data_IF_754277969396
#
_entry.id   IF_754277969396
#
_cell.length_a   1.000
_cell.length_b   1.000
_cell.length_c   1.000
_cell.angle_alpha   90.00
_cell.angle_beta   90.00
_cell.angle_gamma   90.00
#
_symmetry.space_group_name_H-M   'P 1'
#
loop_
_entity.id
_entity.type
_entity.pdbx_description
1 polymer ?
#
# COMPACT_ATOMS: atom_id res chain seq x y z
N UNK A 1 22.57 -9.64 -62.65
CA UNK A 1 21.28 -9.00 -61.92
C UNK A 1 20.13 -8.88 -62.26
N UNK A 2 19.05 -9.75 -62.64
CA UNK A 2 17.77 -9.63 -63.35
C UNK A 2 17.07 -8.48 -62.98
N UNK A 3 16.60 -7.92 -63.64
CA UNK A 3 15.68 -7.14 -64.48
C UNK A 3 14.18 -6.64 -63.23
N UNK A 4 14.01 -7.86 -62.83
CA UNK A 4 12.64 -7.82 -62.09
C UNK A 4 12.49 -6.91 -60.58
N UNK A 5 13.38 -6.30 -60.50
CA UNK A 5 13.34 -6.09 -58.78
C UNK A 5 12.52 -4.30 -59.00
N UNK A 6 12.16 -3.78 -60.03
CA UNK A 6 11.96 -2.71 -59.85
C UNK A 6 10.55 -2.39 -59.70
N UNK A 7 9.51 -3.28 -59.92
CA UNK A 7 8.30 -3.14 -59.55
C UNK A 7 8.22 -2.73 -57.59
N UNK A 8 9.36 -2.43 -57.37
CA UNK A 8 8.79 -2.18 -55.65
C UNK A 8 9.50 -0.85 -55.36
N UNK A 9 9.42 0.19 -57.07
CA UNK A 9 9.82 1.62 -56.39
C UNK A 9 8.23 2.65 -56.39
N UNK A 10 7.89 2.32 -55.57
CA UNK A 10 6.96 3.02 -55.31
C UNK A 10 7.18 4.47 -55.62
N UNK A 11 6.91 5.14 -56.86
CA UNK A 11 7.02 6.59 -57.36
C UNK A 11 6.35 7.21 -55.77
N UNK A 12 6.94 8.42 -55.42
CA UNK A 12 6.23 8.95 -54.24
C UNK A 12 5.34 10.15 -54.85
N UNK A 13 5.44 10.28 -55.82
CA UNK A 13 4.99 11.54 -56.59
C UNK A 13 3.64 11.47 -57.31
N UNK A 14 2.85 10.04 -57.17
CA UNK A 14 0.74 10.53 -56.96
C UNK A 14 0.48 10.48 -55.59
N UNK A 15 -0.63 11.96 -55.84
CA UNK A 15 -1.07 12.58 -54.48
C UNK A 15 -2.22 11.99 -54.37
N UNK A 16 -2.67 10.55 -55.32
CA UNK A 16 -3.75 9.65 -54.88
C UNK A 16 -3.66 8.57 -54.32
N UNK A 17 -2.45 8.29 -53.88
CA UNK A 17 -2.19 6.63 -53.17
C UNK A 17 -1.80 7.39 -51.98
N UNK A 18 -2.17 7.68 -51.06
CA UNK A 18 -2.24 7.94 -49.46
C UNK A 18 -2.70 6.52 -48.79
N UNK A 19 -2.11 5.59 -48.18
CA UNK A 19 -2.57 4.72 -47.08
C UNK A 19 -3.83 5.58 -46.31
N UNK A 20 -4.96 4.94 -46.75
CA UNK A 20 -6.32 5.73 -46.14
C UNK A 20 -6.30 5.38 -44.80
N UNK A 21 -5.71 6.79 -43.98
CA UNK A 21 -5.88 6.82 -42.36
C UNK A 21 -7.29 6.80 -42.37
N UNK A 22 -7.77 6.08 -41.33
CA UNK A 22 -9.30 6.07 -40.64
C UNK A 22 -9.31 7.72 -40.22
N UNK A 23 -10.31 8.40 -40.39
CA UNK A 23 -10.61 9.50 -39.65
C UNK A 23 -10.91 9.55 -38.42
N UNK A 24 -10.51 10.70 -37.73
CA UNK A 24 -10.94 10.72 -36.33
C UNK A 24 -12.13 10.59 -35.70
N UNK A 25 -13.01 11.01 -36.79
CA UNK A 25 -14.33 10.85 -36.72
C UNK A 25 -14.98 9.10 -36.79
N UNK A 26 -14.34 8.61 -37.80
CA UNK A 26 -14.11 7.09 -38.07
C UNK A 26 -14.01 6.11 -37.11
N UNK A 27 -12.83 6.61 -36.61
CA UNK A 27 -12.07 6.16 -35.10
C UNK A 27 -12.77 6.00 -33.87
N UNK A 28 -13.02 7.19 -33.53
CA UNK A 28 -13.87 7.35 -32.68
C UNK A 28 -15.34 6.77 -32.38
N UNK A 29 -15.64 6.84 -33.32
CA UNK A 29 -17.41 6.50 -33.84
C UNK A 29 -18.68 7.48 -33.09
N UNK A 30 -18.03 8.52 -33.30
CA UNK A 30 -18.89 9.52 -32.53
C UNK A 30 -20.19 10.17 -33.82
N UNK A 31 -21.10 10.30 -33.43
CA UNK A 31 -22.36 10.72 -34.45
C UNK A 31 -22.02 12.39 -34.82
N UNK A 32 -21.66 12.44 -35.84
CA UNK A 32 -21.81 14.33 -36.62
C UNK A 32 -22.82 15.07 -35.63
N UNK A 33 -24.11 14.39 -35.52
CA UNK A 33 -25.57 15.10 -34.33
C UNK A 33 -24.45 15.62 -33.37
N UNK A 34 -23.66 14.95 -32.82
CA UNK A 34 -23.21 15.80 -31.39
C UNK A 34 -22.24 16.37 -31.51
N UNK A 35 -21.69 16.88 -32.73
CA UNK A 35 -21.18 18.08 -33.03
C UNK A 35 -22.14 19.39 -33.20
N UNK A 36 -22.81 19.63 -32.17
CA UNK A 36 -23.79 20.74 -32.04
C UNK A 36 -23.70 21.58 -30.81
N UNK A 37 -24.17 22.54 -31.03
CA UNK A 37 -23.65 23.46 -29.77
C UNK A 37 -24.31 23.30 -28.39
N UNK A 38 -25.80 22.69 -28.90
CA UNK A 38 -26.94 22.07 -27.40
C UNK A 38 -26.55 20.72 -27.37
N UNK A 39 -26.45 19.80 -28.01
CA UNK A 39 -25.57 18.85 -27.40
C UNK A 39 -24.25 19.01 -26.22
N UNK A 40 -23.29 19.74 -27.04
CA UNK A 40 -22.07 19.92 -26.59
C UNK A 40 -22.41 20.42 -24.64
N UNK A 41 -23.55 21.53 -24.65
CA UNK A 41 -24.07 22.18 -23.34
C UNK A 41 -24.50 21.00 -22.48
N UNK A 42 -25.70 20.22 -23.06
CA UNK A 42 -26.29 19.31 -22.22
C UNK A 42 -25.37 17.77 -21.99
N UNK A 43 -24.65 17.75 -22.90
CA UNK A 43 -23.39 16.47 -22.52
C UNK A 43 -22.56 16.62 -21.16
N UNK A 44 -22.95 15.32 -20.73
CA UNK A 44 -22.09 15.11 -19.22
C UNK A 44 -21.03 13.99 -19.11
N UNK A 45 -20.78 13.32 -20.73
CA UNK A 45 -19.36 12.46 -20.78
C UNK A 45 -18.10 13.16 -20.92
N UNK A 46 -17.50 13.13 -19.84
CA UNK A 46 -16.26 13.83 -20.04
C UNK A 46 -15.08 13.17 -21.40
N UNK A 47 -15.29 11.67 -21.56
CA UNK A 47 -14.66 11.11 -22.81
C UNK A 47 -14.95 11.46 -23.88
N UNK A 48 -16.46 11.83 -23.89
CA UNK A 48 -16.81 11.83 -25.62
C UNK A 48 -16.31 13.51 -25.69
N UNK A 49 -16.44 14.86 -24.82
CA UNK A 49 -15.98 15.62 -24.64
C UNK A 49 -14.13 15.49 -25.35
N UNK A 50 -13.74 15.10 -24.26
CA UNK A 50 -11.98 14.95 -25.08
C UNK A 50 -11.64 14.35 -26.17
N UNK A 51 -12.70 13.86 -27.12
CA UNK A 51 -12.22 13.09 -27.96
C UNK A 51 -13.43 14.36 -29.38
N UNK A 52 -14.23 14.77 -29.03
CA UNK A 52 -14.99 15.54 -29.82
C UNK A 52 -13.79 17.00 -30.15
N UNK A 53 -13.37 16.98 -28.52
CA UNK A 53 -11.91 18.29 -28.87
C UNK A 53 -10.96 17.81 -29.13
N UNK A 54 -10.72 16.76 -29.11
CA UNK A 54 -9.42 16.31 -30.61
C UNK A 54 -9.54 16.28 -31.91
N UNK A 55 -11.16 16.11 -32.30
CA UNK A 55 -11.51 15.55 -33.41
C UNK A 55 -11.37 17.31 -34.11
N UNK A 56 -12.04 18.25 -33.24
CA UNK A 56 -12.09 19.62 -33.57
C UNK A 56 -10.94 20.43 -33.74
N UNK A 57 -9.92 19.90 -32.83
CA UNK A 57 -8.14 20.43 -32.90
C UNK A 57 -7.38 19.96 -34.10
N UNK A 58 -8.03 19.01 -34.36
CA UNK A 58 -7.56 18.25 -35.50
C UNK A 58 -7.38 18.64 -36.48
N UNK A 59 -8.79 19.36 -36.88
CA UNK A 59 -8.70 19.95 -38.06
C UNK A 59 -9.47 19.14 -39.25
N UNK A 60 -9.26 18.09 -39.44
CA UNK A 60 -9.91 17.12 -40.18
C UNK A 60 -11.18 17.00 -40.65
N UNK A 61 -11.78 17.35 -40.05
CA UNK A 61 -13.26 17.59 -40.41
C UNK A 61 -14.01 18.99 -40.80
N UNK A 62 -12.93 20.07 -40.30
CA UNK A 62 -13.22 21.40 -40.75
C UNK A 62 -12.59 22.21 -39.45
N UNK A 63 -12.27 23.76 -39.61
CA UNK A 63 -12.24 24.41 -38.36
C UNK A 63 -13.31 24.97 -38.25
N UNK A 64 -13.69 25.07 -36.79
CA UNK A 64 -14.60 25.31 -35.42
C UNK A 64 -14.49 25.99 -34.27
N UNK A 65 -13.57 27.03 -34.36
CA UNK A 65 -13.18 27.46 -33.01
C UNK A 65 -14.25 27.99 -31.77
N UNK A 66 -15.55 28.36 -32.22
CA UNK A 66 -16.48 28.15 -31.71
C UNK A 66 -17.09 27.42 -30.70
N UNK A 67 -17.20 26.45 -31.24
CA UNK A 67 -17.63 24.79 -30.98
C UNK A 67 -16.48 24.34 -30.36
N UNK A 68 -15.48 24.36 -30.91
CA UNK A 68 -13.95 24.13 -29.85
C UNK A 68 -14.03 24.92 -28.61
N UNK A 69 -14.14 25.96 -28.61
CA UNK A 69 -14.11 26.91 -27.41
C UNK A 69 -14.97 26.48 -26.31
N UNK A 70 -16.36 25.81 -27.04
CA UNK A 70 -17.79 25.52 -26.03
C UNK A 70 -17.15 24.16 -25.42
N UNK A 71 -17.07 23.24 -26.42
CA UNK A 71 -16.58 22.12 -25.84
C UNK A 71 -15.36 21.82 -24.91
N UNK A 72 -14.57 22.93 -24.96
CA UNK A 72 -13.35 23.14 -24.05
C UNK A 72 -14.09 23.52 -22.56
N UNK A 73 -14.59 25.05 -22.59
CA UNK A 73 -15.72 25.26 -21.48
C UNK A 73 -16.33 24.23 -20.62
N UNK A 74 -17.02 23.53 -21.79
CA UNK A 74 -17.81 22.44 -20.76
C UNK A 74 -16.70 21.23 -20.29
N UNK A 75 -16.02 20.97 -21.26
CA UNK A 75 -14.98 20.12 -20.66
C UNK A 75 -14.59 20.71 -19.29
N UNK A 76 -14.21 21.55 -18.70
CA UNK A 76 -13.78 22.45 -17.97
C UNK A 76 -14.28 22.22 -16.41
N UNK A 77 -15.91 22.12 -16.76
CA UNK A 77 -17.16 22.15 -15.82
C UNK A 77 -17.04 20.00 -15.39
N UNK A 78 -16.81 19.36 -16.66
CA UNK A 78 -17.11 17.93 -16.19
C UNK A 78 -15.74 17.41 -15.84
N UNK A 79 -15.01 17.41 -16.23
CA UNK A 79 -13.23 16.96 -15.95
C UNK A 79 -12.22 17.88 -16.02
N UNK A 80 -12.13 18.61 -14.78
CA UNK A 80 -11.13 19.57 -14.82
C UNK A 80 -9.70 19.20 -15.08
N UNK A 81 -8.96 18.25 -14.80
CA UNK A 81 -8.31 17.21 -14.86
C UNK A 81 -7.22 16.48 -16.32
N UNK A 82 -8.74 17.07 -16.82
CA UNK A 82 -7.88 16.14 -18.82
C UNK A 82 -6.61 16.70 -19.28
N UNK A 83 -6.46 15.78 -20.28
CA UNK A 83 -5.19 16.22 -20.61
C UNK A 83 -5.33 17.16 -21.72
N UNK A 84 -6.18 17.03 -22.43
CA UNK A 84 -6.30 18.31 -23.23
C UNK A 84 -6.62 19.62 -22.66
N UNK A 85 -7.11 19.95 -21.72
CA UNK A 85 -7.23 21.24 -21.05
C UNK A 85 -5.65 21.65 -20.53
N UNK A 86 -4.89 20.98 -20.83
CA UNK A 86 -3.61 21.28 -20.57
C UNK A 86 -2.64 21.61 -21.38
N UNK A 87 -2.66 23.34 -21.56
CA UNK A 87 -1.81 24.00 -22.45
C UNK A 87 0.05 23.39 -22.34
N UNK A 88 0.53 23.12 -23.61
CA UNK A 88 2.12 22.67 -23.63
C UNK A 88 2.94 24.39 -23.53
N UNK A 89 3.25 24.16 -22.46
CA UNK A 89 3.91 26.00 -22.24
C UNK A 89 5.55 25.14 -22.51
N UNK A 90 6.26 25.78 -22.98
CA UNK A 90 7.79 25.66 -23.38
C UNK A 90 8.89 25.71 -21.77
N UNK A 91 9.31 25.44 -21.77
CA UNK A 91 10.18 24.93 -20.27
C UNK A 91 10.97 26.70 -20.80
N UNK A 92 10.67 27.44 -19.71
CA UNK A 92 11.23 28.76 -19.39
C UNK A 92 12.47 28.73 -18.55
N UNK A 93 13.92 29.28 -19.53
CA UNK A 93 15.03 29.33 -18.73
C UNK A 93 15.09 30.23 -17.79
N UNK A 94 16.13 29.83 -16.97
CA UNK A 94 16.54 30.96 -16.00
C UNK A 94 16.38 32.69 -15.96
N UNK A 95 17.23 32.86 -17.48
CA UNK A 95 17.03 34.04 -17.88
C UNK A 95 15.66 35.28 -18.62
N UNK A 96 14.77 33.87 -18.52
CA UNK A 96 13.07 34.30 -18.95
C UNK A 96 12.28 34.35 -17.42
N UNK A 97 12.66 34.03 -16.47
CA UNK A 97 11.94 33.79 -15.24
C UNK A 97 12.01 35.34 -14.53
N UNK A 98 10.82 35.70 -14.26
CA UNK A 98 10.86 37.10 -13.35
C UNK A 98 11.94 36.63 -11.83
N UNK A 99 12.60 37.61 -11.68
CA UNK A 99 13.13 37.69 -10.35
C UNK A 99 12.56 37.19 -9.33
N UNK A 100 11.08 38.06 -8.91
CA UNK A 100 10.97 37.35 -8.06
C UNK A 100 9.97 35.77 -8.01
N UNK A 101 10.13 35.02 -8.94
CA UNK A 101 10.28 33.68 -9.68
C UNK A 101 11.18 32.81 -9.17
N UNK A 102 12.60 33.18 -9.88
CA UNK A 102 13.58 32.82 -9.78
C UNK A 102 13.95 33.22 -8.15
N UNK A 103 13.64 34.04 -7.32
CA UNK A 103 14.22 34.26 -5.98
C UNK A 103 13.01 33.23 -4.92
N UNK A 104 11.87 32.79 -5.65
CA UNK A 104 11.55 31.91 -4.68
C UNK A 104 11.76 30.19 -4.86
N UNK A 105 12.09 30.39 -6.45
CA UNK A 105 13.12 28.89 -6.73
C UNK A 105 14.19 28.76 -6.21
N UNK A 106 15.01 29.49 -5.53
CA UNK A 106 16.44 29.45 -5.06
C UNK A 106 16.12 29.07 -3.23
N UNK A 107 15.13 30.30 -3.38
CA UNK A 107 14.23 30.27 -1.61
C UNK A 107 13.86 28.40 -1.40
N UNK A 108 12.92 27.54 -1.94
CA UNK A 108 12.69 26.69 -2.35
C UNK A 108 14.08 25.54 -2.04
N UNK A 109 15.05 25.80 -3.25
CA UNK A 109 16.17 25.16 -3.03
C UNK A 109 17.15 24.97 -2.30
N UNK A 110 16.91 26.07 -1.66
CA UNK A 110 18.32 26.57 -0.50
C UNK A 110 17.36 25.48 1.19
N UNK A 111 15.95 26.15 0.91
CA UNK A 111 15.13 24.94 2.04
C UNK A 111 15.98 23.39 1.97
N UNK A 112 15.25 23.08 0.63
CA UNK A 112 15.44 21.88 0.10
C UNK A 112 16.75 21.11 0.60
N UNK A 113 17.93 22.02 0.15
CA UNK A 113 18.99 21.81 0.75
C UNK A 113 19.74 21.77 1.55
N UNK A 114 19.19 22.79 2.85
CA UNK A 114 18.84 23.03 4.04
C UNK A 114 18.13 21.41 4.86
N UNK A 115 17.49 21.16 4.75
CA UNK A 115 16.69 20.30 5.13
C UNK A 115 17.35 18.39 4.89
N UNK A 116 17.93 18.46 3.43
CA UNK A 116 18.62 17.27 3.69
C UNK A 116 20.11 17.59 3.78
N UNK A 117 20.87 18.80 4.22
CA UNK A 117 22.00 18.49 5.11
C UNK A 117 21.76 18.13 6.77
N UNK A 118 20.36 18.72 6.74
CA UNK A 118 19.82 18.53 8.46
C UNK A 118 19.89 17.21 8.51
N UNK A 119 18.90 16.28 7.54
CA UNK A 119 19.31 14.67 7.34
C UNK A 119 20.15 14.07 7.61
N UNK A 120 21.27 14.18 6.81
CA UNK A 120 22.34 13.81 6.46
C UNK A 120 23.15 13.92 8.00
N UNK A 121 23.11 15.11 8.70
CA UNK A 121 23.93 15.87 10.12
C UNK A 121 22.93 14.69 11.08
N UNK A 122 21.81 14.16 11.04
CA UNK A 122 21.40 13.70 11.72
C UNK A 122 21.47 12.42 11.52
N UNK A 123 21.40 11.79 10.74
CA UNK A 123 21.98 10.49 9.88
C UNK A 123 23.85 10.28 10.83
N UNK A 124 24.55 11.34 10.27
CA UNK A 124 26.16 10.91 11.26
C UNK A 124 26.26 11.23 12.32
N UNK A 125 25.39 12.18 13.17
CA UNK A 125 25.37 11.78 14.53
C UNK A 125 24.91 10.75 15.22
N UNK A 126 23.61 9.70 14.48
CA UNK A 126 23.65 8.72 14.51
C UNK A 126 24.31 7.05 14.53
N UNK A 127 25.58 7.19 13.44
CA UNK A 127 26.48 6.73 13.63
C UNK A 127 27.52 6.03 14.99
N UNK A 128 26.44 5.39 15.36
CA UNK A 128 27.37 5.07 16.92
C UNK A 128 29.01 4.45 16.23
N UNK A 129 29.81 4.90 16.49
CA UNK A 129 31.27 4.36 16.48
C UNK A 129 31.07 2.80 17.02
N UNK A 130 31.03 2.05 16.08
CA UNK A 130 31.26 0.41 16.60
C UNK A 130 31.98 -0.32 17.22
N UNK A 131 31.94 0.16 18.23
CA UNK A 131 32.99 -0.46 19.52
C UNK A 131 32.28 -2.62 18.80
N UNK A 132 33.23 -2.42 17.82
CA UNK A 132 33.78 -4.22 17.91
C UNK A 132 32.37 -5.33 17.70
N UNK A 133 31.82 -5.16 16.50
CA UNK A 133 31.82 -6.47 16.24
C UNK A 133 31.66 -6.87 14.46
N UNK A 134 33.60 -7.07 14.39
CA UNK A 134 33.47 -7.24 12.82
C UNK A 134 33.15 -8.40 12.61
N UNK A 135 31.90 -8.69 12.46
CA UNK A 135 31.74 -9.95 12.01
C UNK A 135 32.23 -9.74 10.30
N UNK A 136 33.48 -10.41 9.80
CA UNK A 136 34.11 -10.68 8.80
C UNK A 136 32.87 -10.32 7.63
N UNK A 137 32.39 -9.49 6.80
CA UNK A 137 32.04 -9.36 5.60
C UNK A 137 32.89 -10.71 4.91
N UNK A 138 32.31 -11.83 4.23
CA UNK A 138 33.11 -12.58 3.59
C UNK A 138 33.30 -12.03 2.00
N UNK A 139 34.42 -11.29 2.63
CA UNK A 139 35.55 -11.41 1.12
C UNK A 139 35.96 -12.59 0.95
N UNK A 140 35.76 -12.89 -0.13
CA UNK A 140 36.76 -13.54 -1.31
C UNK A 140 37.68 -12.95 -0.81
N UNK A 141 38.67 -13.79 -0.12
CA UNK A 141 39.97 -13.28 -0.27
C UNK A 141 40.77 -13.52 -1.59
N UNK A 142 40.71 -13.14 -2.82
CA UNK A 142 41.51 -13.31 -4.04
C UNK A 142 43.31 -12.71 -2.99
N UNK A 143 43.41 -13.73 -1.66
CA UNK A 143 44.89 -13.48 -2.26
C UNK A 143 45.37 -14.00 -3.26
N UNK A 144 45.63 -12.80 -4.61
CA UNK A 144 46.58 -13.10 -5.69
C UNK A 144 48.25 -13.95 -4.47
N UNK A 145 47.64 -15.15 -4.60
CA UNK A 145 48.99 -16.01 -4.37
C UNK A 145 49.61 -16.02 -5.73
N UNK A 146 50.74 -15.40 -6.08
CA UNK A 146 51.86 -15.57 -7.50
C UNK A 146 52.44 -16.84 -7.31
N UNK A 147 51.74 -17.64 -7.35
CA UNK A 147 52.45 -19.34 -7.64
C UNK A 147 52.80 -19.45 -8.80
N UNK A 148 53.70 -18.82 -8.75
CA UNK A 148 55.05 -19.78 -9.34
C UNK A 148 54.06 -20.72 -10.31
N UNK A 149 53.67 -20.97 -10.86
CA UNK A 149 53.17 -21.85 -12.32
C UNK A 149 53.73 -23.07 -12.93
N UNK A 150 55.27 -23.86 -12.13
CA UNK A 150 55.76 -25.04 -12.79
C UNK A 150 54.49 -25.82 -13.33
N UNK A 151 54.81 -25.80 -14.55
CA UNK A 151 53.98 -26.86 -15.53
C UNK A 151 54.09 -27.96 -14.58
N UNK A 152 53.41 -28.77 -13.72
CA UNK A 152 53.63 -29.63 -13.40
C UNK A 152 52.19 -30.77 -14.24
N UNK A 153 53.09 -31.78 -14.88
CA UNK A 153 52.51 -32.56 -15.82
C UNK A 153 52.32 -34.17 -15.07
N UNK A 154 51.78 -33.88 -13.85
CA UNK A 154 50.84 -34.89 -13.62
C UNK A 154 49.24 -35.04 -14.26
N UNK A 155 50.03 -35.90 -15.25
CA UNK A 155 48.49 -36.86 -15.87
C UNK A 155 47.74 -37.67 -15.24
N UNK A 156 46.45 -37.42 -15.33
CA UNK A 156 45.86 -37.81 -14.27
C UNK A 156 45.60 -39.15 -13.97
N UNK A 157 45.66 -39.83 -13.06
CA UNK A 157 45.89 -41.14 -12.88
C UNK A 157 44.40 -42.00 -12.75
N UNK A 158 44.52 -42.91 -13.55
CA UNK A 158 43.11 -42.95 -14.26
C UNK A 158 42.22 -43.87 -12.72
N UNK A 159 41.07 -43.18 -12.10
CA UNK A 159 40.45 -43.85 -10.96
C UNK A 159 39.58 -45.14 -11.23
N UNK A 160 40.00 -45.70 -10.41
CA UNK A 160 39.36 -47.41 -10.25
C UNK A 160 38.59 -46.94 -10.29
N UNK A 161 37.30 -47.50 -11.10
CA UNK A 161 35.78 -47.69 -11.33
C UNK A 161 35.40 -48.89 -10.49
N UNK A 162 36.30 -49.62 -9.91
CA UNK A 162 35.63 -51.17 -9.67
C UNK A 162 34.66 -50.52 -8.41
N UNK A 163 34.80 -49.79 -8.00
CA UNK A 163 34.45 -49.28 -6.34
C UNK A 163 33.05 -49.13 -6.71
N UNK A 164 32.32 -48.29 -7.72
CA UNK A 164 31.08 -48.11 -8.09
C UNK A 164 30.26 -49.71 -8.61
N UNK A 165 31.03 -50.78 -8.93
CA UNK A 165 30.31 -52.30 -9.40
C UNK A 165 29.58 -52.76 -7.96
N UNK A 166 30.16 -51.72 -6.67
CA UNK A 166 30.05 -52.28 -5.47
C UNK A 166 28.95 -51.76 -4.63
N UNK A 167 28.69 -50.06 -5.81
CA UNK A 167 27.69 -49.52 -5.36
C UNK A 167 25.75 -49.79 -5.88
N UNK A 168 25.70 -50.36 -4.33
CA UNK A 168 24.01 -50.62 -4.57
C UNK A 168 23.09 -49.37 -4.09
N UNK A 169 22.64 -48.92 -5.46
CA UNK A 169 21.15 -47.79 -5.26
C UNK A 169 20.17 -47.99 -4.55
N UNK A 170 20.01 -49.14 -4.44
CA UNK A 170 18.43 -49.32 -3.54
C UNK A 170 19.39 -49.17 -1.40
N UNK A 171 20.48 -49.86 -1.53
CA UNK A 171 20.56 -49.67 -0.52
C UNK A 171 21.56 -48.29 0.28
N UNK A 172 22.29 -47.36 -0.74
CA UNK A 172 21.95 -46.13 -0.10
C UNK A 172 20.60 -45.32 0.16
N UNK A 173 19.87 -45.40 -0.85
CA UNK A 173 18.65 -44.58 -0.88
C UNK A 173 17.72 -45.00 0.31
N UNK A 174 18.04 -45.98 0.75
CA UNK A 174 17.15 -46.43 2.04
C UNK A 174 18.30 -45.83 3.53
N UNK A 175 19.63 -45.81 3.35
CA UNK A 175 20.40 -45.06 4.33
C UNK A 175 19.83 -43.39 4.31
N UNK A 176 19.60 -42.95 3.52
CA UNK A 176 19.31 -41.44 3.13
C UNK A 176 17.75 -42.03 3.88
N UNK A 177 16.84 -42.22 3.20
CA UNK A 177 15.30 -42.50 4.11
C UNK A 177 15.70 -42.33 5.77
N UNK A 178 16.39 -43.02 6.12
CA UNK A 178 16.55 -43.39 7.64
C UNK A 178 17.40 -42.27 7.92
N UNK A 179 18.28 -41.71 7.33
CA UNK A 179 18.57 -40.28 7.74
C UNK A 179 17.58 -38.84 8.08
N UNK A 180 17.30 -39.04 6.76
CA UNK A 180 16.19 -37.92 6.41
C UNK A 180 14.81 -38.15 8.01
N UNK A 181 14.68 -39.64 8.37
CA UNK A 181 14.20 -39.65 9.47
C UNK A 181 14.42 -39.63 10.88
N UNK A 182 15.90 -39.74 10.89
CA UNK A 182 16.66 -39.07 12.18
C UNK A 182 16.70 -37.83 12.20
N UNK A 183 16.89 -37.19 10.84
CA UNK A 183 17.29 -35.03 11.13
C UNK A 183 15.50 -35.15 11.21
N UNK A 184 14.25 -35.44 10.94
CA UNK A 184 13.11 -34.94 11.14
C UNK A 184 12.71 -35.30 12.55
N UNK A 185 13.31 -36.36 13.17
CA UNK A 185 12.79 -36.22 14.41
C UNK A 185 13.90 -35.49 15.52
N UNK A 186 15.16 -35.47 15.28
CA UNK A 186 16.00 -34.51 16.06
C UNK A 186 15.21 -33.06 15.77
N UNK A 187 15.02 -32.57 14.26
CA UNK A 187 14.04 -31.00 14.43
C UNK A 187 13.13 -31.37 15.54
N UNK A 188 11.84 -32.20 15.72
CA UNK A 188 11.35 -32.28 16.23
C UNK A 188 11.30 -31.81 17.88
N UNK A 189 12.23 -32.38 18.02
CA UNK A 189 13.15 -32.49 19.80
C UNK A 189 13.10 -31.60 19.69
N UNK A 190 14.08 -30.61 19.07
CA UNK A 190 14.90 -29.25 19.03
C UNK A 190 13.39 -28.28 19.36
N UNK A 191 12.39 -28.55 18.44
CA UNK A 191 11.32 -27.53 18.51
C UNK A 191 10.50 -27.90 19.82
N UNK A 192 10.39 -29.27 20.17
CA UNK A 192 9.51 -28.95 21.87
C UNK A 192 10.71 -28.61 23.04
N UNK A 193 11.81 -28.76 22.64
CA UNK A 193 12.94 -28.10 23.59
C UNK A 193 12.63 -26.62 23.82
N UNK A 194 12.75 -26.25 22.64
CA UNK A 194 12.39 -24.25 22.49
C UNK A 194 10.90 -23.97 22.71
N UNK A 195 10.47 -24.83 22.82
CA UNK A 195 8.57 -24.54 23.16
C UNK A 195 8.57 -24.83 24.93
N UNK A 196 9.52 -25.73 25.47
CA UNK A 196 9.22 -25.85 26.92
C UNK A 196 10.20 -24.79 27.37
N UNK A 197 11.13 -24.35 26.54
CA UNK A 197 12.21 -23.04 27.21
C UNK A 197 11.18 -21.78 27.31
N UNK A 198 10.39 -21.89 26.13
CA UNK A 198 9.80 -20.18 25.91
C UNK A 198 7.97 -20.74 26.96
N UNK A 199 7.97 -21.81 27.30
CA UNK A 199 6.82 -21.62 28.41
C UNK A 199 7.85 -21.17 29.84
N UNK A 200 8.68 -21.84 29.94
CA UNK A 200 9.74 -21.56 31.04
C UNK A 200 9.78 -20.08 31.36
N UNK A 201 10.22 -19.50 30.01
CA UNK A 201 10.45 -17.77 30.04
C UNK A 201 8.69 -17.13 30.77
N UNK A 202 7.66 -17.44 29.67
CA UNK A 202 6.84 -16.93 30.04
C UNK A 202 6.17 -17.08 31.44
N UNK A 203 6.42 -18.09 32.09
CA UNK A 203 6.17 -18.43 33.45
C UNK A 203 6.84 -17.55 34.75
N UNK A 204 8.46 -17.72 34.19
CA UNK A 204 9.61 -16.55 34.88
C UNK A 204 8.82 -15.24 34.31
N UNK A 205 8.59 -14.70 33.44
CA UNK A 205 7.99 -13.29 33.54
C UNK A 205 6.76 -12.66 34.36
N UNK A 206 6.09 -13.68 34.63
CA UNK A 206 4.60 -13.29 35.15
C UNK A 206 5.32 -12.70 37.21
N UNK A 207 6.14 -12.38 37.33
CA UNK A 207 6.17 -12.09 38.85
C UNK A 207 7.39 -10.53 38.65
N UNK A 208 7.36 -10.49 37.65
CA UNK A 208 8.18 -9.19 37.88
C UNK A 208 7.83 -8.12 37.11
N UNK A 209 7.34 -6.66 38.02
CA UNK A 209 6.52 -5.51 37.19
C UNK A 209 7.27 -5.14 36.18
N UNK A 210 6.77 -4.77 35.46
CA UNK A 210 6.94 -4.24 33.86
C UNK A 210 7.86 -3.15 33.45
N UNK A 211 9.15 -3.75 33.42
CA UNK A 211 10.54 -3.02 32.86
C UNK A 211 9.89 -2.76 31.49
N UNK A 212 9.63 -0.83 31.50
CA UNK A 212 10.10 -0.57 30.01
C UNK A 212 10.28 -1.30 29.48
N UNK A 213 10.15 -1.54 27.90
CA UNK A 213 10.43 -2.18 27.44
C UNK A 213 11.20 -1.14 26.23
N UNK A 214 12.54 -1.24 26.27
CA UNK A 214 13.42 -0.65 25.46
C UNK A 214 13.04 -0.25 24.12
N UNK A 215 12.36 0.43 23.62
CA UNK A 215 12.11 0.72 21.82
C UNK A 215 13.67 0.41 21.51
N UNK A 216 13.80 -1.33 20.93
CA UNK A 216 15.08 -0.57 20.23
C UNK A 216 14.41 -0.07 18.77
N UNK A 217 14.84 1.00 19.07
CA UNK A 217 14.98 2.25 17.56
C UNK A 217 16.05 1.27 16.20
N UNK A 218 14.87 0.35 15.65
CA UNK A 218 15.32 -0.10 15.12
C UNK A 218 15.80 0.75 13.31
N UNK A 219 15.46 1.80 13.24
CA UNK A 219 15.35 2.54 12.34
C UNK A 219 16.23 3.90 12.59
N UNK A 220 16.92 4.17 11.54
CA UNK A 220 18.29 5.28 11.49
C UNK A 220 17.57 6.91 11.08
N UNK A 221 16.40 6.74 10.41
CA UNK A 221 15.32 8.11 10.17
C UNK A 221 13.93 7.48 10.89
N UNK A 222 13.15 9.02 10.59
CA UNK A 222 11.71 8.94 10.79
C UNK A 222 11.12 8.27 9.57
N UNK A 223 11.76 8.78 8.05
CA UNK A 223 11.59 8.55 6.81
C UNK A 223 11.24 6.56 6.53
N UNK A 224 12.46 6.13 7.32
CA UNK A 224 12.61 4.94 7.45
C UNK A 224 11.64 4.37 8.07
N UNK A 225 11.15 4.66 9.31
CA UNK A 225 10.11 4.28 10.07
C UNK A 225 8.78 4.36 9.69
N UNK A 226 8.13 5.51 8.86
CA UNK A 226 7.34 5.78 7.83
C UNK A 226 7.04 4.74 6.83
N UNK A 227 8.45 4.30 6.26
CA UNK A 227 8.66 3.41 4.86
C UNK A 227 7.80 1.56 5.68
N UNK A 228 8.85 1.24 6.67
CA UNK A 228 8.96 0.28 6.96
C UNK A 228 6.98 0.15 8.00
N UNK A 229 6.52 1.07 8.55
CA UNK A 229 5.34 1.18 9.34
C UNK A 229 4.29 0.53 8.04
N UNK A 230 4.17 1.96 6.70
CA UNK A 230 3.54 1.20 5.46
C UNK A 230 3.78 -0.05 5.33
N UNK A 231 4.65 -0.40 4.87
CA UNK A 231 5.21 -1.79 4.57
C UNK A 231 4.04 -3.00 5.17
N UNK A 232 4.28 -2.68 6.28
CA UNK A 232 3.96 -3.62 7.34
C UNK A 232 2.40 -3.52 7.74
N UNK A 233 1.87 -2.40 7.36
CA UNK A 233 0.22 -1.88 6.93
C UNK A 233 -0.29 -2.59 6.36
N UNK A 234 0.45 -2.60 4.70
CA UNK A 234 -0.04 -3.10 3.62
C UNK A 234 -0.09 -4.67 3.55
N UNK A 235 0.96 -5.58 3.99
CA UNK A 235 1.12 -7.02 4.22
C UNK A 235 0.00 -7.08 5.54
N UNK A 236 -0.37 -6.30 6.41
CA UNK A 236 -1.53 -6.70 7.19
C UNK A 236 -2.70 -6.50 6.58
N UNK A 237 -3.27 -5.67 5.01
CA UNK A 237 -4.31 -5.40 4.46
C UNK A 237 -4.67 -6.55 3.22
N UNK A 238 -3.50 -7.27 3.17
CA UNK A 238 -3.44 -8.80 2.54
C UNK A 238 -3.59 -9.82 3.33
N UNK A 239 -3.26 -9.77 4.52
CA UNK A 239 -3.80 -10.78 5.44
C UNK A 239 -5.40 -10.28 5.84
N UNK A 240 -5.86 -9.10 5.94
CA UNK A 240 -7.14 -9.29 6.41
C UNK A 240 -7.94 -9.35 5.20
N UNK A 241 -8.00 -9.25 4.08
CA UNK A 241 -8.18 -9.63 2.59
C UNK A 241 -8.59 -11.39 2.52
N UNK A 242 -7.47 -11.75 2.53
CA UNK A 242 -7.27 -13.55 3.06
C UNK A 242 -8.41 -14.08 3.68
N UNK A 243 -8.91 -13.40 4.66
CA UNK A 243 -9.71 -13.24 5.99
C UNK A 243 -8.84 -14.00 7.29
N UNK A 244 -7.47 -14.11 7.34
CA UNK A 244 -6.71 -13.96 8.32
C UNK A 244 -6.22 -13.40 9.30
N UNK A 245 -7.55 -13.29 10.02
CA UNK A 245 -7.53 -11.97 11.24
C UNK A 245 -5.95 -12.04 12.38
N UNK A 246 -5.60 -12.86 12.64
CA UNK A 246 -4.17 -13.08 13.98
C UNK A 246 -3.47 -12.61 12.86
N UNK A 247 -3.12 -12.67 12.23
CA UNK A 247 -1.87 -12.80 10.94
C UNK A 247 -1.81 -10.70 10.72
N UNK A 248 -2.90 -11.08 10.33
CA UNK A 248 -3.64 -9.21 10.09
C UNK A 248 -2.81 -8.02 11.49
N UNK A 249 -3.65 -8.91 12.29
CA UNK A 249 -3.21 -8.41 13.93
C UNK A 249 -1.94 -7.83 14.40
N UNK A 250 -0.92 -9.09 13.84
CA UNK A 250 0.71 -9.17 14.08
C UNK A 250 1.21 -8.00 12.99
N UNK A 251 0.59 -7.91 11.86
CA UNK A 251 1.36 -6.90 10.98
C UNK A 251 1.07 -5.76 11.36
N UNK A 252 -0.52 -5.19 11.87
CA UNK A 252 -0.68 -4.07 12.08
C UNK A 252 0.11 -3.76 13.66
N UNK A 253 -0.05 -4.30 14.27
CA UNK A 253 0.55 -4.05 15.73
C UNK A 253 2.15 -3.85 15.55
N UNK A 254 2.91 -4.61 14.33
CA UNK A 254 4.05 -4.19 14.05
C UNK A 254 4.28 -2.81 13.56
N UNK A 255 3.41 -2.71 12.62
CA UNK A 255 3.30 -1.48 11.78
C UNK A 255 3.20 0.00 12.76
N UNK A 256 2.20 -0.14 13.79
CA UNK A 256 2.16 0.61 15.16
C UNK A 256 3.64 0.90 16.06
N UNK A 257 4.33 0.01 16.28
CA UNK A 257 5.41 -0.04 16.81
C UNK A 257 6.24 0.58 16.03
N UNK A 258 6.85 0.23 14.94
CA UNK A 258 7.46 1.29 14.02
C UNK A 258 7.02 3.01 13.93
N UNK A 259 5.98 3.14 13.54
CA UNK A 259 5.63 4.46 13.95
C UNK A 259 3.73 4.02 14.04
N UNK A 260 2.93 5.24 14.81
CA UNK A 260 1.62 4.96 14.88
C UNK A 260 1.06 6.13 14.07
N UNK A 261 0.21 5.48 13.09
CA UNK A 261 -0.88 6.07 12.56
C UNK A 261 -2.73 6.26 12.35
N UNK A 262 -2.98 7.10 12.11
CA UNK A 262 -4.88 6.99 12.60
C UNK A 262 -4.82 5.69 11.95
N UNK A 263 -4.79 5.43 10.61
CA UNK A 263 -4.99 4.43 9.31
C UNK A 263 -4.46 2.67 9.81
N UNK A 264 -3.40 3.24 10.50
CA UNK A 264 -2.78 1.91 11.20
C UNK A 264 -4.04 1.66 12.63
N UNK A 265 -4.14 2.40 13.65
CA UNK A 265 -5.03 2.32 14.41
C UNK A 265 -6.57 1.72 14.35
N UNK A 266 -7.27 2.07 12.96
CA UNK A 266 -8.00 1.97 12.19
C UNK A 266 -8.11 0.70 11.67
N UNK A 267 -7.15 0.18 11.10
CA UNK A 267 -6.89 -0.93 10.31
C UNK A 267 -6.82 -1.93 11.69
N UNK A 268 -6.47 -1.82 12.84
CA UNK A 268 -6.13 -2.62 13.45
C UNK A 268 -7.47 -2.86 14.69
N UNK A 269 -8.09 -1.70 14.56
CA UNK A 269 -9.39 -1.81 15.52
C UNK A 269 -10.68 -2.65 14.63
N UNK A 270 -10.38 -2.43 13.54
CA UNK A 270 -11.67 -3.50 12.69
C UNK A 270 -10.94 -5.03 13.03
N UNK A 271 -9.97 -5.35 12.55
CA UNK A 271 -9.15 -6.61 12.88
C UNK A 271 -9.59 -7.52 14.57
N UNK A 272 -9.59 -6.79 15.29
CA UNK A 272 -9.91 -6.91 16.80
C UNK A 272 -11.60 -7.09 16.51
N UNK A 273 -12.56 -6.42 16.15
CA UNK A 273 -13.74 -6.56 16.15
C UNK A 273 -14.12 -7.55 15.23
N UNK A 274 -13.56 -7.92 14.50
CA UNK A 274 -13.65 -9.80 13.72
C UNK A 274 -13.17 -10.61 14.54
N UNK A 275 -12.16 -10.60 15.53
CA UNK A 275 -11.15 -11.36 16.36
C UNK A 275 -12.43 -11.78 17.27
N UNK A 276 -13.63 -10.53 17.64
CA UNK A 276 -14.43 -10.31 18.82
C UNK A 276 -13.79 -10.19 19.99
N UNK A 277 -12.50 -9.11 20.25
CA UNK A 277 -11.86 -8.66 20.76
C UNK A 277 -12.25 -7.24 20.87
N UNK A 278 -13.43 -6.94 21.41
CA UNK A 278 -14.31 -5.79 21.48
C UNK A 278 -13.61 -4.20 22.29
N UNK A 279 -13.07 -4.72 23.27
CA UNK A 279 -12.41 -3.81 24.91
C UNK A 279 -11.00 -3.51 23.77
N UNK A 280 -10.25 -4.28 23.37
CA UNK A 280 -9.10 -4.24 22.43
C UNK A 280 -9.67 -3.19 20.90
N UNK A 281 -10.44 -3.02 20.36
CA UNK A 281 -11.17 -2.54 20.00
C UNK A 281 -11.66 -1.30 20.37
N UNK A 282 -12.26 -1.19 21.33
CA UNK A 282 -12.13 0.11 22.06
C UNK A 282 -11.13 1.13 22.33
N UNK A 283 -9.95 0.21 22.62
CA UNK A 283 -9.00 0.86 22.85
C UNK A 283 -8.56 1.55 22.00
N UNK A 284 -8.43 1.20 20.57
CA UNK A 284 -7.25 1.45 19.26
C UNK A 284 -8.57 3.31 19.15
N UNK A 285 -9.77 2.86 18.89
CA UNK A 285 -11.02 3.32 18.58
C UNK A 285 -10.63 5.08 19.34
N UNK A 286 -10.91 4.80 20.66
CA UNK A 286 -10.81 5.87 21.24
C UNK A 286 -9.27 6.35 21.27
N UNK A 287 -8.03 5.47 20.78
CA UNK A 287 -7.12 6.47 20.66
C UNK A 287 -6.72 7.03 19.00
N UNK A 288 -7.68 6.69 18.37
CA UNK A 288 -7.95 7.17 16.91
C UNK A 288 -8.66 9.08 17.20
N UNK A 289 -9.40 8.73 18.08
CA UNK A 289 -10.32 10.08 18.38
C UNK A 289 -9.59 10.78 19.43
N UNK A 290 -8.56 10.37 20.20
CA UNK A 290 -7.74 11.36 20.94
C UNK A 290 -6.62 12.28 20.09
N UNK A 291 -6.29 11.82 18.81
CA UNK A 291 -5.67 12.10 17.66
C UNK A 291 -6.36 12.88 16.55
N UNK A 292 -7.67 11.97 16.23
CA UNK A 292 -8.54 12.50 15.19
C UNK A 292 -10.14 12.47 15.69
N UNK A 293 -10.25 13.61 16.41
CA UNK A 293 -11.75 13.72 16.82
C UNK A 293 -13.00 13.49 15.93
N UNK A 294 -12.79 14.30 14.79
CA UNK A 294 -13.96 13.96 14.12
C UNK A 294 -13.77 12.78 12.90
N UNK A 295 -13.09 11.99 13.38
CA UNK A 295 -12.88 10.10 12.92
C UNK A 295 -14.08 9.71 12.37
N UNK A 296 -15.01 9.75 11.33
CA UNK A 296 -16.01 9.02 11.44
C UNK A 296 -16.03 6.97 11.21
N UNK A 297 -14.84 7.04 10.53
CA UNK A 297 -14.73 5.31 10.80
C UNK A 297 -13.91 5.15 12.42
N UNK A 298 -13.78 5.83 12.61
CA UNK A 298 -13.52 5.16 14.52
C UNK A 298 -14.48 5.58 15.03
N UNK A 299 -15.70 6.58 15.19
CA UNK A 299 -16.81 6.50 15.78
C UNK A 299 -17.88 5.36 15.70
N UNK A 300 -17.77 5.07 14.06
CA UNK A 300 -18.54 3.88 13.47
C UNK A 300 -18.15 2.51 14.05
N UNK A 301 -16.87 1.79 14.13
CA UNK A 301 -16.23 0.93 14.99
C UNK A 301 -16.51 1.41 16.39
N UNK A 302 -16.29 2.09 17.14
CA UNK A 302 -16.40 2.53 18.81
C UNK A 302 -17.85 1.92 18.56
N UNK A 303 -19.16 2.53 18.01
CA UNK A 303 -20.31 1.93 18.27
C UNK A 303 -20.60 0.62 18.27
N UNK A 304 -19.85 0.07 16.99
CA UNK A 304 -20.06 -1.46 16.25
C UNK A 304 -19.45 -2.16 18.13
N UNK A 305 -18.24 -1.69 18.04
CA UNK A 305 -17.52 -2.51 19.70
C UNK A 305 -18.97 -2.51 20.56
N UNK A 306 -19.30 -1.32 21.38
CA UNK A 306 -20.20 -1.10 22.11
C UNK A 306 -21.14 -1.99 21.94
N UNK A 307 -22.26 -1.78 20.92
CA UNK A 307 -22.92 -2.53 20.66
C UNK A 307 -22.76 -3.95 21.07
N UNK A 308 -21.60 -4.58 20.48
CA UNK A 308 -21.32 -5.99 21.02
C UNK A 308 -21.19 -6.63 22.16
N UNK A 309 -20.85 -5.29 22.96
CA UNK A 309 -20.44 -5.44 24.74
C UNK A 309 -21.49 -5.03 25.22
N UNK A 310 -22.98 -4.79 24.72
CA UNK A 310 -23.85 -4.05 25.19
C UNK A 310 -24.39 -2.94 25.75
N UNK A 311 -23.04 -2.04 25.10
CA UNK A 311 -22.95 -0.84 26.25
C UNK A 311 -23.95 0.11 24.80
N UNK A 312 -25.05 -0.33 24.97
CA UNK A 312 -26.25 0.46 23.97
C UNK A 312 -25.84 1.87 23.95
N UNK A 313 -26.56 2.39 25.29
CA UNK A 313 -26.46 4.26 25.00
C UNK A 313 -25.06 4.73 25.07
N UNK A 314 -24.15 4.28 25.16
CA UNK A 314 -22.46 4.62 24.56
C UNK A 314 -22.72 4.57 22.92
N UNK A 315 -23.01 3.51 22.52
CA UNK A 315 -23.01 3.13 21.23
C UNK A 315 -24.23 4.25 20.66
N UNK A 316 -25.30 4.83 21.04
CA UNK A 316 -25.67 5.56 20.10
C UNK A 316 -25.38 6.84 20.17
N UNK A 317 -24.63 7.08 21.44
CA UNK A 317 -24.25 8.96 20.79
C UNK A 317 -22.97 8.53 20.29
N UNK A 318 -22.00 7.32 20.22
CA UNK A 318 -20.96 7.06 19.07
C UNK A 318 -21.25 7.30 17.74
N UNK A 319 -22.51 6.44 17.16
CA UNK A 319 -23.42 6.55 16.55
C UNK A 319 -23.94 7.61 15.77
N UNK A 320 -24.71 8.74 16.77
CA UNK A 320 -25.16 9.76 16.56
C UNK A 320 -24.01 10.84 16.34
N UNK A 321 -22.56 10.71 16.28
CA UNK A 321 -21.94 11.84 15.85
C UNK A 321 -20.99 11.34 14.75
N UNK A 322 -21.33 10.48 14.48
CA UNK A 322 -20.81 9.99 12.85
C UNK A 322 -21.71 10.62 12.62
N UNK A 323 -23.67 10.20 12.50
CA UNK A 323 -24.12 10.56 11.30
C UNK A 323 -24.81 11.98 11.54
N UNK A 324 -24.04 12.55 12.25
CA UNK A 324 -24.28 14.17 12.35
C UNK A 324 -23.11 14.91 11.56
N UNK A 325 -22.11 13.78 11.36
CA UNK A 325 -20.59 14.24 10.15
C UNK A 325 -20.85 13.86 8.67
N UNK A 326 -21.39 12.59 8.60
CA UNK A 326 -22.03 11.76 7.11
C UNK A 326 -23.42 11.36 7.80
N UNK A 327 -24.83 11.98 7.31
CA UNK A 327 -25.36 12.21 7.42
C UNK A 327 -26.14 10.81 6.07
N UNK A 328 -25.76 10.79 5.21
CA UNK A 328 -25.69 10.29 3.72
C UNK A 328 -25.10 8.27 4.15
N UNK A 329 -24.53 8.37 4.69
CA UNK A 329 -24.02 7.13 5.02
C UNK A 329 -25.02 5.90 5.63
N UNK A 330 -25.61 4.72 4.70
CA UNK A 330 -26.41 3.69 4.72
C UNK A 330 -25.60 3.00 6.08
N UNK A 331 -24.63 2.59 5.96
CA UNK A 331 -23.91 1.83 7.47
C UNK A 331 -23.90 2.54 8.51
N UNK A 332 -24.04 3.43 8.67
CA UNK A 332 -24.03 4.69 9.74
C UNK A 332 -25.66 4.08 10.42
N UNK A 333 -26.76 4.56 9.34
CA UNK A 333 -27.99 4.09 9.83
C UNK A 333 -28.82 3.25 10.45
N UNK A 334 -28.36 2.10 9.19
CA UNK A 334 -28.51 0.94 9.49
C UNK A 334 -27.91 0.46 11.29
N UNK A 335 -26.70 0.92 11.48
CA UNK A 335 -25.99 0.31 12.64
C UNK A 335 -27.01 1.10 13.66
N UNK A 336 -27.27 2.93 13.48
CA UNK A 336 -28.16 3.09 14.82
C UNK A 336 -29.72 2.28 14.61
N UNK A 337 -30.17 2.43 13.76
CA UNK A 337 -31.48 1.59 14.16
C UNK A 337 -31.06 -0.03 14.63
N UNK A 338 -30.20 -0.55 14.55
CA UNK A 338 -30.02 -1.75 15.16
C UNK A 338 -29.67 -1.53 16.52
N UNK A 339 -29.07 -0.61 17.07
CA UNK A 339 -28.91 0.20 18.33
C UNK A 339 -30.01 0.05 19.00
N UNK A 340 -30.78 1.10 18.29
CA UNK A 340 -32.07 1.68 18.92
C UNK A 340 -33.56 0.16 19.17
N UNK A 341 -33.55 -0.45 17.98
CA UNK A 341 -34.31 -1.98 18.02
C UNK A 341 -33.32 -2.28 19.29
N UNK A 342 -32.32 -2.47 20.15
CA UNK A 342 -31.84 -3.11 21.23
C UNK A 342 -31.98 -2.91 22.59
N UNK A 343 -31.83 -1.03 22.39
CA UNK A 343 -32.85 -0.56 23.68
C UNK A 343 -33.87 -0.46 23.73
N UNK A 344 -34.56 -0.10 22.81
CA UNK A 344 -35.90 0.07 23.15
C UNK A 344 -36.14 -1.42 23.67
N UNK A 345 -35.50 -2.96 23.91
CA UNK A 345 -36.03 -4.19 24.35
C UNK A 345 -35.63 -3.80 25.17
N UNK A 346 -34.81 -3.86 25.87
CA UNK A 346 -34.66 -3.16 27.02
C UNK A 346 -34.99 -2.83 28.29
N UNK A 347 -36.02 -1.29 27.71
CA UNK A 347 -36.65 -0.49 28.69
C UNK A 347 -38.20 -1.57 28.70
N UNK A 348 -38.37 -2.32 27.62
CA UNK A 348 -39.65 -3.20 27.77
C UNK A 348 -39.68 -4.13 29.07
N UNK A 349 -38.70 -4.58 29.15
CA UNK A 349 -39.09 -5.20 30.31
C UNK A 349 -38.55 -5.29 32.16
N UNK A 350 -39.14 -3.71 32.40
CA UNK A 350 -39.19 -3.40 33.58
C UNK A 350 -40.25 -3.49 33.76
N UNK A 351 -41.21 -3.77 34.63
CA UNK A 351 -42.09 -4.10 35.24
C UNK A 351 -42.17 -2.77 36.10
N UNK A 352 -42.82 -1.18 36.46
CA UNK A 352 -42.63 -0.57 37.73
C UNK A 352 -44.31 -1.18 38.78
N UNK A 353 -43.47 -1.90 39.61
CA UNK A 353 -44.79 -2.30 40.58
C UNK A 353 -45.28 -0.61 41.46
N UNK A 354 -46.38 -0.67 41.22
CA UNK A 354 -46.63 0.59 41.89
C UNK A 354 -46.96 0.33 43.28
N UNK A 355 -46.68 0.78 44.12
CA UNK A 355 -47.06 0.85 46.08
C UNK A 355 -47.53 1.28 46.55
N UNK A 356 -48.68 1.14 46.80
CA UNK A 356 -49.42 2.25 47.47
C UNK A 356 -49.31 2.27 48.99
N UNK A 357 -48.93 3.88 48.92
CA UNK A 357 -48.67 3.64 50.61
C UNK A 357 -49.44 4.10 51.16
N UNK A 358 -50.21 2.97 52.12
CA UNK A 358 -51.24 3.11 53.19
C UNK A 358 -50.66 4.40 54.21
N UNK A 359 -51.69 5.34 54.51
CA UNK A 359 -51.04 6.89 55.53
C UNK A 359 -51.69 5.86 56.77
#
# INVERSE_FOLDING_TARGET
MPLDDLSKLVDHSDPRNIPSTETLLSKYNIPITHFDFDYVKTCNDGRELEKMLQILRSGEEGYYPDLAKCTEDRLRVVKPKSKHLKEQVRVLRKNELNKEEVNEINSDLEHFVSDVNKKDKELDSRKCKKTFCDVEVRRCKTEIVEENNKVNDKRIAATDYSSWDKYDPDTELLKMDIEDEKEKKTALEEKEKKEKELKQLKEKSGKTKAKKSVTFNQFATEAEAIFHSEREREKGNEFFRAGDFEDALHCYSNSIRMKTSVNNLNNRAVTYLKLKKYEEALKDCNKVLTIDKENIKANIRKAEALKKLQRYEEAMDAIELAIQKDPNNPASQELADAIRKKCCREVQNTRMKIIEIEE
#
